data_IF_057568510367
#
_entry.id   IF_057568510367
#
_cell.length_a   1.000
_cell.length_b   1.000
_cell.length_c   1.000
_cell.angle_alpha   90.00
_cell.angle_beta   90.00
_cell.angle_gamma   90.00
#
_symmetry.space_group_name_H-M   'P 1'
#
loop_
_entity.id
_entity.type
_entity.pdbx_description
1 polymer ?
#
# COMPACT_ATOMS: atom_id res chain seq x y z
N UNK A 1 27.48 -30.66 -2.59
CA UNK A 1 26.67 -30.71 -3.03
C UNK A 1 25.92 -29.34 -2.81
N UNK A 2 25.15 -28.25 -3.68
CA UNK A 2 24.85 -26.85 -3.56
C UNK A 2 23.64 -27.23 -2.43
N UNK A 3 23.51 -26.36 -1.29
CA UNK A 3 21.26 -26.43 -1.02
C UNK A 3 20.47 -26.67 -1.97
N UNK A 4 19.58 -27.49 -1.98
CA UNK A 4 18.59 -27.49 -2.67
C UNK A 4 18.02 -25.60 -2.60
N UNK A 5 17.36 -24.97 -3.48
CA UNK A 5 16.78 -24.01 -3.62
C UNK A 5 15.36 -23.97 -3.35
N UNK A 6 15.32 -22.95 -1.76
CA UNK A 6 14.03 -23.06 -1.15
C UNK A 6 13.22 -21.44 -0.94
N UNK A 7 12.31 -21.41 -2.10
CA UNK A 7 11.57 -20.54 -2.31
C UNK A 7 10.78 -19.59 -1.05
N UNK A 8 11.02 -18.38 -0.57
CA UNK A 8 10.35 -17.92 0.57
C UNK A 8 9.24 -16.55 0.21
N UNK A 9 7.98 -16.91 0.14
CA UNK A 9 6.99 -15.25 0.33
C UNK A 9 6.86 -14.80 1.40
N UNK A 10 6.95 -13.55 1.18
CA UNK A 10 7.00 -12.76 2.60
C UNK A 10 5.38 -11.86 2.16
N UNK A 11 4.45 -12.18 3.12
CA UNK A 11 3.17 -12.14 2.14
C UNK A 11 2.74 -10.85 3.39
N UNK A 12 1.79 -9.86 3.13
CA UNK A 12 0.85 -9.30 4.54
C UNK A 12 0.38 -8.22 3.65
N UNK A 13 -0.25 -7.50 3.93
CA UNK A 13 -0.86 -5.80 3.34
C UNK A 13 0.00 -5.16 3.86
N UNK A 14 0.19 -3.92 2.89
CA UNK A 14 1.15 -2.69 3.24
C UNK A 14 0.75 -2.43 5.17
N UNK A 15 1.50 -1.79 5.58
CA UNK A 15 1.75 -1.09 6.83
C UNK A 15 1.71 -2.54 7.83
N UNK A 16 1.48 -3.72 7.89
CA UNK A 16 1.13 -4.92 8.54
C UNK A 16 2.45 -5.32 9.11
N UNK A 17 3.71 -4.59 8.88
CA UNK A 17 5.11 -4.95 9.39
C UNK A 17 6.04 -6.23 9.08
N UNK A 18 5.62 -6.08 7.44
CA UNK A 18 6.18 -6.87 6.53
C UNK A 18 8.34 -6.67 6.44
N UNK A 19 8.16 -5.33 6.51
CA UNK A 19 9.63 -4.73 6.43
C UNK A 19 10.79 -5.54 7.28
N UNK A 20 9.99 -5.06 7.93
CA UNK A 20 10.39 -5.25 9.68
C UNK A 20 10.84 -7.39 9.49
N UNK A 21 10.22 -8.11 9.05
CA UNK A 21 10.14 -9.42 8.63
C UNK A 21 10.89 -10.11 7.81
N UNK A 22 11.11 -8.84 6.49
CA UNK A 22 12.38 -9.29 5.56
C UNK A 22 13.44 -8.62 6.12
N UNK A 23 13.65 -7.48 6.76
CA UNK A 23 14.73 -7.48 7.63
C UNK A 23 15.56 -8.14 8.62
N UNK A 24 14.89 -9.10 9.40
CA UNK A 24 14.43 -9.95 10.51
C UNK A 24 15.57 -11.34 9.60
N UNK A 25 14.38 -11.67 8.60
CA UNK A 25 14.92 -12.56 7.28
C UNK A 25 16.19 -12.41 7.24
N UNK A 26 16.68 -11.34 6.25
CA UNK A 26 17.94 -11.26 5.85
C UNK A 26 19.19 -11.41 6.82
N UNK A 27 18.51 -10.97 8.22
CA UNK A 27 19.92 -11.46 9.15
C UNK A 27 20.01 -12.87 9.50
N UNK A 28 18.98 -13.68 9.26
CA UNK A 28 18.84 -15.06 9.56
C UNK A 28 19.31 -15.43 8.04
N UNK A 29 20.22 -14.92 7.06
CA UNK A 29 20.25 -15.62 6.13
C UNK A 29 19.95 -15.82 5.16
N UNK A 30 18.64 -15.35 4.52
CA UNK A 30 17.37 -15.38 3.98
C UNK A 30 17.73 -14.20 2.67
N UNK A 31 18.26 -14.74 1.67
CA UNK A 31 17.66 -13.56 0.62
C UNK A 31 16.73 -13.33 0.01
N UNK A 32 16.27 -12.01 0.59
CA UNK A 32 15.33 -11.25 0.10
C UNK A 32 14.89 -10.02 -1.34
N UNK A 33 15.61 -10.63 -2.34
CA UNK A 33 16.08 -9.99 -3.46
C UNK A 33 17.40 -9.42 -3.62
N UNK A 34 17.75 -9.09 -4.66
CA UNK A 34 19.16 -8.51 -5.50
C UNK A 34 19.24 -6.90 -6.01
N UNK A 35 18.14 -6.53 -6.25
CA UNK A 35 17.99 -5.01 -5.93
C UNK A 35 16.82 -4.42 -5.07
N UNK A 36 17.06 -4.18 -4.25
CA UNK A 36 16.03 -3.63 -3.11
C UNK A 36 15.60 -1.87 -3.54
N UNK A 37 14.21 -1.53 -3.08
CA UNK A 37 13.43 -0.55 -3.17
C UNK A 37 14.05 0.43 -1.71
N UNK A 38 14.82 1.20 -2.25
CA UNK A 38 15.36 2.34 -1.30
C UNK A 38 14.41 2.53 -0.45
N UNK A 39 14.94 3.31 0.89
CA UNK A 39 14.17 3.62 1.71
C UNK A 39 13.33 5.40 1.45
N UNK A 40 12.64 5.78 2.29
CA UNK A 40 11.63 6.68 1.99
C UNK A 40 11.62 7.48 3.45
N UNK A 41 11.33 8.59 3.42
CA UNK A 41 11.24 9.67 5.06
C UNK A 41 9.98 8.16 5.48
N UNK A 42 8.98 7.87 4.82
CA UNK A 42 7.81 7.11 4.96
C UNK A 42 7.95 5.55 6.04
N UNK A 43 9.42 5.33 5.47
CA UNK A 43 9.86 3.79 5.84
C UNK A 43 11.89 4.20 5.44
N UNK A 44 12.22 4.73 6.25
CA UNK A 44 13.55 4.90 6.37
C UNK A 44 14.89 3.94 6.64
N UNK A 45 13.93 2.52 6.90
CA UNK A 45 14.83 1.56 6.93
C UNK A 45 14.86 0.53 5.79
N UNK A 46 14.29 0.90 4.60
CA UNK A 46 13.97 0.01 3.51
C UNK A 46 12.73 -0.26 3.16
N UNK A 47 12.11 -0.40 2.28
CA UNK A 47 11.24 -1.11 1.65
C UNK A 47 11.18 -2.88 1.90
N UNK A 48 12.71 -3.18 1.25
CA UNK A 48 13.18 -4.48 0.91
C UNK A 48 11.72 -4.97 0.07
N UNK A 49 11.82 -4.44 -0.77
CA UNK A 49 10.77 -4.94 -2.02
C UNK A 49 11.66 -4.89 -3.25
N UNK A 50 12.25 -6.21 -4.21
CA UNK A 50 13.66 -6.32 -4.71
C UNK A 50 12.51 -5.81 -6.52
N UNK A 51 13.02 -5.15 -7.07
CA UNK A 51 12.43 -3.85 -8.09
C UNK A 51 11.75 -4.94 -9.33
N UNK A 52 12.44 -6.29 -9.43
CA UNK A 52 12.22 -6.94 -10.80
C UNK A 52 10.42 -7.60 -10.21
N UNK A 53 10.66 -7.89 -9.20
CA UNK A 53 9.05 -8.42 -8.84
C UNK A 53 8.20 -7.35 -8.55
N UNK A 54 8.91 -6.09 -8.15
CA UNK A 54 7.79 -4.82 -7.98
C UNK A 54 7.06 -4.33 -8.83
N UNK A 55 8.02 -4.17 -10.30
CA UNK A 55 7.51 -3.80 -11.21
C UNK A 55 6.69 -4.72 -12.11
N UNK A 56 6.78 -5.78 -12.33
CA UNK A 56 5.97 -6.85 -12.81
C UNK A 56 4.68 -6.93 -11.58
N UNK A 57 4.82 -6.95 -10.62
CA UNK A 57 3.08 -6.98 -10.23
C UNK A 57 2.59 -5.75 -9.89
N UNK A 58 3.56 -4.69 -9.89
CA UNK A 58 2.49 -3.70 -10.34
C UNK A 58 1.83 -3.07 -11.49
N UNK A 59 2.59 -3.72 -12.67
CA UNK A 59 2.14 -3.61 -13.82
C UNK A 59 0.69 -4.64 -13.64
N UNK A 60 0.68 -5.78 -13.39
CA UNK A 60 0.02 -6.92 -13.86
C UNK A 60 -1.44 -5.83 -13.06
N UNK A 61 -1.29 -6.08 -11.63
CA UNK A 61 -2.11 -5.38 -10.92
C UNK A 61 -3.16 -4.27 -11.45
N UNK A 62 -2.10 -3.18 -11.86
CA UNK A 62 -2.53 -2.53 -12.62
C UNK A 62 -3.53 -2.78 -14.00
N UNK A 63 -3.33 -3.32 -14.47
CA UNK A 63 -3.46 -4.01 -16.05
C UNK A 63 -4.94 -4.84 -15.45
N UNK A 64 -4.72 -5.45 -14.86
CA UNK A 64 -6.31 -6.63 -14.12
C UNK A 64 -7.28 -6.30 -13.17
N UNK A 65 -7.07 -5.28 -12.78
CA UNK A 65 -8.11 -4.52 -11.97
C UNK A 65 -9.27 -4.11 -12.56
N UNK A 66 -10.47 -4.42 -12.26
CA UNK A 66 -11.73 -3.74 -12.93
C UNK A 66 -12.26 -3.00 -11.22
N UNK A 67 -12.81 -2.14 -12.07
CA UNK A 67 -13.73 -0.86 -10.99
C UNK A 67 -12.32 -0.04 -10.57
N UNK A 68 -13.27 0.85 -9.69
CA UNK A 68 -12.70 2.34 -9.23
C UNK A 68 -11.14 2.68 -9.31
N UNK A 69 -11.11 3.98 -9.25
CA UNK A 69 -9.81 4.23 -9.12
C UNK A 69 -8.93 3.82 -7.97
N UNK A 70 -7.83 3.72 -8.20
CA UNK A 70 -6.98 3.47 -7.06
C UNK A 70 -7.00 4.92 -6.10
N UNK A 71 -6.67 4.45 -4.95
CA UNK A 71 -6.38 4.89 -3.73
C UNK A 71 -5.00 4.75 -3.67
N UNK A 72 -3.94 5.42 -3.20
CA UNK A 72 -2.76 5.89 -3.14
C UNK A 72 -1.85 5.03 -4.26
N UNK A 73 -1.08 5.59 -5.13
CA UNK A 73 -0.04 5.18 -6.13
C UNK A 73 -0.19 3.73 -6.41
N UNK A 74 -1.14 3.55 -6.85
CA UNK A 74 -1.04 2.24 -7.69
C UNK A 74 -1.08 0.71 -5.95
N UNK A 75 -1.13 1.10 -5.02
CA UNK A 75 -0.65 0.04 -4.34
C UNK A 75 -1.91 -0.57 -3.49
N UNK A 76 -2.74 0.03 -2.92
CA UNK A 76 -3.75 -0.27 -2.40
C UNK A 76 -5.15 -0.33 -3.08
N UNK A 77 -5.85 -1.69 -3.10
CA UNK A 77 -6.82 -2.03 -3.58
C UNK A 77 -8.34 -1.06 -3.00
N UNK A 78 -8.79 -0.68 -3.49
CA UNK A 78 -10.28 0.35 -3.14
C UNK A 78 -11.11 -0.58 -4.13
N UNK A 79 -12.54 -1.21 -3.32
CA UNK A 79 -13.91 -1.24 -3.90
C UNK A 79 -13.05 -1.63 -5.57
N UNK A 80 -12.43 -2.26 -6.05
CA UNK A 80 -12.11 -3.14 -7.32
C UNK A 80 -11.53 -4.52 -7.05
N UNK A 81 -12.16 -5.58 -8.26
CA UNK A 81 -11.81 -6.84 -8.39
C UNK A 81 -10.87 -7.11 -9.14
N UNK A 82 -9.53 -7.87 -8.49
CA UNK A 82 -8.71 -8.50 -9.41
C UNK A 82 -9.45 -9.46 -10.45
N UNK A 83 -9.77 -8.95 -11.88
CA UNK A 83 -9.75 -10.07 -12.97
C UNK A 83 -8.60 -10.99 -13.80
N UNK A 84 -7.67 -11.73 -12.98
CA UNK A 84 -6.64 -12.03 -13.24
C UNK A 84 -6.62 -13.19 -14.52
N UNK A 85 -6.01 -12.76 -15.62
CA UNK A 85 -5.83 -13.90 -16.79
C UNK A 85 -4.69 -13.20 -17.50
N UNK A 86 -3.50 -13.66 -17.13
CA UNK A 86 -2.25 -13.30 -17.39
C UNK A 86 -1.93 -13.89 -19.04
N UNK A 87 -1.58 -13.10 -19.09
CA UNK A 87 -0.86 -13.66 -21.27
C UNK A 87 0.23 -15.18 -20.93
N UNK A 88 0.37 -15.38 -22.15
CA UNK A 88 1.62 -16.25 -22.25
C UNK A 88 3.04 -15.81 -22.31
N UNK A 89 3.07 -14.82 -22.43
CA UNK A 89 4.12 -13.27 -22.16
C UNK A 89 4.58 -13.31 -21.13
N UNK A 90 3.63 -12.66 -20.20
CA UNK A 90 3.46 -12.07 -19.36
C UNK A 90 4.20 -13.60 -17.85
N UNK A 91 3.55 -14.65 -18.49
CA UNK A 91 3.95 -15.78 -17.40
C UNK A 91 5.64 -16.15 -18.15
N UNK A 92 6.06 -16.09 -19.27
CA UNK A 92 7.51 -16.07 -19.10
C UNK A 92 8.61 -15.51 -18.92
N UNK A 93 7.56 -14.29 -18.67
CA UNK A 93 8.58 -13.18 -17.79
C UNK A 93 8.61 -13.36 -16.52
N UNK A 94 7.67 -13.81 -15.59
CA UNK A 94 7.35 -14.05 -14.70
C UNK A 94 8.55 -15.42 -14.11
N UNK A 95 8.65 -15.89 -14.97
CA UNK A 95 9.39 -17.54 -15.42
C UNK A 95 11.03 -17.24 -14.98
N UNK A 96 11.48 -16.30 -15.82
CA UNK A 96 12.42 -15.71 -16.03
C UNK A 96 12.83 -15.03 -14.75
N UNK A 97 12.16 -14.21 -13.94
CA UNK A 97 12.13 -13.36 -12.89
C UNK A 97 12.72 -14.25 -11.55
N UNK A 98 12.05 -15.32 -11.93
CA UNK A 98 12.25 -16.76 -11.26
C UNK A 98 13.20 -17.19 -11.28
N UNK A 99 14.07 -17.48 -12.76
CA UNK A 99 14.89 -17.95 -12.88
C UNK A 99 16.22 -17.36 -12.62
N UNK A 100 16.53 -15.95 -12.78
CA UNK A 100 17.31 -14.70 -12.61
C UNK A 100 17.71 -14.90 -11.14
N UNK A 101 16.18 -15.04 -10.33
CA UNK A 101 16.55 -14.78 -8.98
C UNK A 101 16.71 -16.16 -7.91
N UNK A 102 17.09 -17.09 -8.44
CA UNK A 102 16.23 -18.75 -7.90
C UNK A 102 18.17 -18.55 -7.61
N UNK A 103 18.52 -19.04 -6.30
CA UNK A 103 19.81 -19.62 -5.53
C UNK A 103 19.59 -20.37 -4.85
N UNK A 104 20.60 -21.50 -4.92
CA UNK A 104 20.91 -22.08 -3.53
C UNK A 104 20.09 -21.56 -1.96
N UNK A 105 20.22 -22.37 -1.62
CA UNK A 105 19.35 -22.54 -0.26
C UNK A 105 18.93 -21.55 -0.11
N UNK A 106 18.43 -20.64 1.05
CA UNK A 106 16.42 -20.17 0.97
C UNK A 106 16.90 -18.91 0.49
N UNK A 107 15.86 -18.68 -0.21
CA UNK A 107 15.80 -17.20 -0.91
C UNK A 107 14.17 -16.81 -1.65
N UNK A 108 14.12 -15.40 -1.59
CA UNK A 108 12.60 -15.13 -2.36
C UNK A 108 12.58 -13.37 -2.03
N UNK A 109 11.17 -13.23 -2.09
CA UNK A 109 10.82 -11.61 -1.73
C UNK A 109 9.83 -10.98 -0.60
N UNK A 110 9.95 -9.88 -0.67
CA UNK A 110 8.83 -9.31 0.16
C UNK A 110 8.21 -8.46 -1.09
N UNK A 111 7.07 -8.61 -1.47
CA UNK A 111 6.11 -7.19 -1.47
C UNK A 111 4.23 -7.94 -1.48
N UNK A 112 3.72 -6.51 -0.94
CA UNK A 112 2.44 -6.91 -0.47
C UNK A 112 1.72 -7.46 -2.15
N UNK A 113 2.04 -6.95 -2.79
CA UNK A 113 1.32 -7.16 -3.84
C UNK A 113 1.30 -8.57 -4.28
N UNK A 114 1.82 -9.71 -4.02
CA UNK A 114 2.37 -11.13 -3.99
C UNK A 114 1.24 -11.71 -3.04
N UNK A 115 0.20 -11.00 -2.39
CA UNK A 115 -0.81 -11.53 -1.59
C UNK A 115 -2.00 -11.14 -2.79
N UNK A 116 -2.19 -10.66 -3.79
CA UNK A 116 -3.38 -10.20 -4.42
C UNK A 116 -3.06 -11.76 -5.67
N UNK A 117 -1.83 -12.32 -6.50
CA UNK A 117 -1.11 -12.55 -6.81
C UNK A 117 -0.85 -14.05 -6.87
N UNK A 118 -0.78 -14.38 -5.48
CA UNK A 118 -0.66 -15.70 -4.64
C UNK A 118 -0.66 -16.97 -5.25
N UNK A 119 -1.39 -17.21 -6.19
CA UNK A 119 -2.04 -18.16 -7.02
C UNK A 119 -0.83 -18.53 -7.98
N UNK A 120 -1.00 -17.39 -8.76
CA UNK A 120 -0.16 -17.42 -9.46
C UNK A 120 1.18 -17.71 -9.46
N UNK A 121 1.86 -17.06 -8.32
CA UNK A 121 3.46 -17.60 -7.83
C UNK A 121 3.25 -18.93 -7.61
N UNK A 122 2.48 -19.73 -6.51
CA UNK A 122 2.50 -20.51 -6.23
C UNK A 122 2.20 -21.66 -7.46
N UNK A 123 1.85 -21.75 -8.38
CA UNK A 123 1.83 -22.35 -9.73
C UNK A 123 3.52 -22.36 -10.07
N UNK A 124 4.39 -21.20 -10.27
CA UNK A 124 5.78 -21.10 -10.50
C UNK A 124 6.65 -21.85 -9.47
N UNK A 125 6.01 -21.63 -7.99
CA UNK A 125 6.99 -22.21 -6.63
C UNK A 125 6.50 -22.89 -5.90
N UNK A 126 6.15 -24.12 -6.59
CA UNK A 126 5.28 -25.45 -6.03
C UNK A 126 5.53 -25.79 -4.44
N UNK A 127 6.89 -25.40 -3.97
CA UNK A 127 7.79 -25.73 -2.86
C UNK A 127 7.93 -24.53 -2.67
N UNK A 128 7.33 -23.35 -2.25
CA UNK A 128 7.56 -22.24 -2.11
C UNK A 128 6.68 -22.06 -0.48
N UNK A 129 7.54 -21.41 0.48
CA UNK A 129 7.35 -21.74 2.10
C UNK A 129 6.20 -19.98 2.17
N UNK A 130 5.47 -19.72 3.14
CA UNK A 130 4.58 -18.40 2.88
C UNK A 130 4.82 -17.88 3.77
N UNK A 131 4.84 -16.72 4.77
CA UNK A 131 5.14 -16.29 5.75
C UNK A 131 4.20 -15.12 5.51
N UNK A 132 3.21 -15.46 6.38
CA UNK A 132 2.05 -14.00 6.34
C UNK A 132 1.82 -13.92 7.40
N UNK A 133 2.47 -12.11 7.10
CA UNK A 133 2.67 -11.14 8.58
C UNK A 133 1.31 -10.16 8.29
N UNK A 134 0.62 -9.88 10.23
CA UNK A 134 -0.87 -9.33 9.68
C UNK A 134 -0.84 -8.68 10.90
N UNK A 135 -1.81 -7.12 11.29
CA UNK A 135 -1.79 -6.69 12.26
C UNK A 135 -3.50 -6.65 12.13
N UNK A 136 -3.77 -6.01 13.57
CA UNK A 136 -5.29 -5.79 13.44
C UNK A 136 -5.89 -4.71 12.31
N UNK A 137 -7.01 -4.43 11.59
CA UNK A 137 -7.54 -3.48 10.67
C UNK A 137 -6.92 -2.43 10.34
N UNK A 138 -7.87 -1.33 12.29
CA UNK A 138 -7.46 0.10 12.69
C UNK A 138 -6.00 -0.24 12.56
N UNK A 139 -5.59 -1.20 12.83
CA UNK A 139 -3.81 -0.38 13.27
C UNK A 139 -3.09 -0.70 11.91
N UNK A 140 -3.48 -1.08 11.16
CA UNK A 140 -3.40 -0.74 10.01
C UNK A 140 -3.22 0.41 8.89
N UNK A 141 -5.00 0.93 8.91
CA UNK A 141 -5.57 2.31 8.95
C UNK A 141 -4.82 2.94 9.84
N UNK A 142 -4.38 3.40 10.86
CA UNK A 142 -4.00 4.32 11.67
C UNK A 142 -2.16 4.23 11.19
N UNK A 143 -1.77 3.24 10.73
CA UNK A 143 -0.10 3.19 10.74
C UNK A 143 -0.32 4.21 8.61
N UNK A 144 -1.20 4.04 8.07
CA UNK A 144 -1.38 4.74 7.01
C UNK A 144 -1.42 6.41 7.15
N UNK A 145 -2.48 6.77 8.29
CA UNK A 145 -2.54 7.94 8.70
C UNK A 145 -1.27 8.49 8.88
N UNK A 146 -0.67 7.83 10.15
CA UNK A 146 0.45 8.36 10.65
C UNK A 146 1.53 8.74 9.49
N UNK A 147 1.69 7.78 8.44
CA UNK A 147 2.85 8.42 7.47
C UNK A 147 2.20 9.58 6.47
N UNK A 148 0.97 9.52 6.58
CA UNK A 148 0.67 10.88 6.03
C UNK A 148 -0.38 10.79 4.54
N UNK A 149 -0.61 9.30 4.15
CA UNK A 149 -1.50 9.11 2.81
C UNK A 149 -2.53 9.39 2.53
N UNK A 150 -2.43 10.75 2.17
CA UNK A 150 -4.02 11.26 1.69
C UNK A 150 -5.16 11.30 1.76
N UNK A 151 -5.23 9.92 0.69
CA UNK A 151 -6.35 9.51 -0.23
C UNK A 151 -6.85 9.10 0.56
N UNK A 152 -6.41 8.18 1.46
CA UNK A 152 -7.28 7.33 2.63
C UNK A 152 -7.97 7.92 3.27
N UNK A 153 -7.82 9.34 3.83
CA UNK A 153 -8.81 10.32 4.39
C UNK A 153 -10.19 10.37 3.52
N UNK A 154 -10.41 10.28 2.49
CA UNK A 154 -11.51 10.58 1.32
C UNK A 154 -12.14 9.03 1.71
N UNK A 155 -11.68 8.04 1.46
CA UNK A 155 -12.05 6.57 1.66
C UNK A 155 -11.25 5.67 2.68
N UNK A 156 -11.33 5.86 3.66
CA UNK A 156 -11.08 4.83 4.88
C UNK A 156 -11.34 3.60 4.91
N UNK A 157 -13.03 3.15 4.01
CA UNK A 157 -13.23 2.27 3.97
C UNK A 157 -12.32 1.06 2.68
N UNK A 158 -11.66 1.89 2.18
CA UNK A 158 -11.10 1.36 1.14
C UNK A 158 -9.75 0.44 1.80
N UNK A 159 -9.14 0.98 3.00
CA UNK A 159 -8.02 0.00 3.75
C UNK A 159 -8.69 -1.24 4.50
N UNK A 160 -10.23 -1.47 4.66
CA UNK A 160 -10.76 -2.46 5.19
C UNK A 160 -10.97 -3.42 4.39
N UNK A 161 -11.46 -2.91 3.13
CA UNK A 161 -11.87 -3.54 2.11
C UNK A 161 -10.75 -4.43 1.53
N UNK A 162 -10.00 -3.40 1.12
CA UNK A 162 -7.91 -4.03 0.93
C UNK A 162 -7.40 -4.86 2.09
N UNK A 163 -7.71 -5.32 2.84
CA UNK A 163 -7.09 -6.15 4.07
C UNK A 163 -8.26 -7.34 3.74
N UNK A 164 -9.46 -7.42 3.45
CA UNK A 164 -9.91 -8.79 3.17
C UNK A 164 -9.18 -9.43 1.83
N UNK A 165 -9.25 -8.59 0.72
CA UNK A 165 -8.81 -8.73 0.07
C UNK A 165 -7.47 -9.62 -0.39
N UNK A 166 -6.12 -9.29 0.51
CA UNK A 166 -4.78 -9.12 0.50
C UNK A 166 -4.56 -10.21 1.62
N UNK A 167 -5.48 -11.06 2.42
CA UNK A 167 -5.31 -11.85 3.10
C UNK A 167 -6.30 -13.19 2.79
N UNK A 168 -7.43 -12.98 2.04
CA UNK A 168 -8.52 -14.46 1.99
C UNK A 168 -7.13 -15.20 0.96
N UNK A 169 -6.89 -14.86 -0.33
CA UNK A 169 -5.75 -15.74 -0.99
C UNK A 169 -4.86 -16.44 -0.18
N UNK A 170 -3.99 -16.43 1.11
CA UNK A 170 -3.19 -16.68 1.73
C UNK A 170 -4.10 -17.65 2.73
N UNK A 171 -5.14 -17.40 3.05
CA UNK A 171 -5.99 -18.24 4.53
C UNK A 171 -6.61 -19.82 3.34
N UNK A 172 -7.33 -19.37 2.44
CA UNK A 172 -7.71 -20.08 1.63
C UNK A 172 -6.41 -21.23 1.02
N UNK A 173 -5.67 -21.18 0.74
CA UNK A 173 -4.19 -21.65 0.90
C UNK A 173 -3.62 -22.79 2.25
N UNK A 174 -3.74 -21.62 3.28
CA UNK A 174 -3.22 -22.00 4.10
C UNK A 174 -4.06 -23.48 4.73
N UNK A 175 -5.69 -23.53 4.67
CA UNK A 175 -6.62 -24.08 4.97
C UNK A 175 -5.99 -25.93 3.96
N UNK A 176 -5.55 -25.27 2.88
CA UNK A 176 -5.68 -26.78 1.69
C UNK A 176 -3.59 -27.46 2.44
N UNK A 177 -2.83 -26.61 2.61
CA UNK A 177 -1.51 -26.93 2.45
C UNK A 177 -0.84 -25.77 3.87
N UNK A 178 -1.84 -26.27 5.35
CA UNK A 178 -0.94 -25.46 6.41
C UNK A 178 0.89 -25.60 6.55
N UNK A 179 1.32 -26.52 6.32
CA UNK A 179 3.01 -26.90 6.71
C UNK A 179 3.88 -25.86 5.39
N UNK A 180 3.19 -25.32 4.51
CA UNK A 180 3.47 -24.45 3.75
C UNK A 180 3.30 -23.02 4.12
N UNK A 181 2.43 -22.56 5.09
CA UNK A 181 1.73 -21.53 5.39
C UNK A 181 2.42 -20.79 7.17
N UNK A 182 3.11 -19.86 7.56
CA UNK A 182 3.17 -19.25 8.78
C UNK A 182 2.18 -18.27 9.20
N UNK A 183 1.41 -18.31 9.55
CA UNK A 183 0.52 -16.94 9.94
C UNK A 183 1.21 -16.24 11.02
N UNK A 184 1.48 -14.91 11.10
CA UNK A 184 2.43 -14.06 12.09
C UNK A 184 1.40 -12.86 12.46
N UNK A 185 1.02 -12.74 13.55
CA UNK A 185 0.43 -11.43 14.21
C UNK A 185 1.93 -10.33 14.21
N UNK A 186 1.83 -9.14 14.07
CA UNK A 186 3.25 -8.77 13.96
C UNK A 186 3.61 -8.23 15.59
N UNK A 187 2.89 -7.34 16.30
CA UNK A 187 3.06 -7.50 17.41
C UNK A 187 3.50 -8.37 18.47
N UNK A 188 2.43 -9.61 18.55
CA UNK A 188 2.89 -10.65 19.50
C UNK A 188 4.08 -11.54 18.92
N UNK A 189 3.96 -11.97 17.59
CA UNK A 189 5.80 -12.20 16.89
C UNK A 189 6.63 -11.40 17.26
N UNK A 190 6.91 -9.94 16.71
CA UNK A 190 7.60 -8.99 17.81
C UNK A 190 8.01 -8.49 18.74
N UNK A 191 6.96 -9.27 19.99
CA UNK A 191 7.47 -8.81 21.43
C UNK A 191 7.89 -10.10 21.75
N UNK A 192 7.61 -11.16 21.18
CA UNK A 192 8.69 -12.52 21.87
C UNK A 192 9.51 -13.39 20.54
N UNK A 193 10.51 -12.18 20.45
CA UNK A 193 11.83 -12.07 19.15
C UNK A 193 12.02 -13.38 19.30
N UNK A 194 13.14 -13.78 20.33
CA UNK A 194 13.19 -14.85 20.45
C UNK A 194 12.77 -16.35 20.28
N UNK A 195 11.53 -16.30 20.66
CA UNK A 195 10.69 -17.47 19.94
C UNK A 195 10.25 -17.79 18.69
N UNK A 196 9.68 -16.16 18.16
CA UNK A 196 9.58 -15.90 16.75
C UNK A 196 11.01 -16.23 15.70
N UNK A 197 12.13 -16.38 16.24
CA UNK A 197 13.43 -16.54 15.67
C UNK A 197 13.87 -17.85 15.30
N UNK A 198 13.37 -18.72 16.70
CA UNK A 198 13.47 -20.32 16.60
C UNK A 198 12.26 -20.94 16.26
N UNK A 199 10.90 -20.40 15.54
CA UNK A 199 9.90 -20.76 14.82
C UNK A 199 10.40 -20.85 13.34
N UNK A 200 10.86 -19.23 12.83
CA UNK A 200 11.17 -19.14 11.62
C UNK A 200 12.40 -20.12 11.43
N UNK A 201 13.63 -20.15 12.19
CA UNK A 201 13.99 -21.16 11.80
C UNK A 201 13.89 -22.46 11.43
N UNK A 202 12.89 -23.39 12.51
CA UNK A 202 12.07 -24.61 12.43
C UNK A 202 11.50 -24.34 10.98
N UNK A 203 10.46 -23.75 10.60
CA UNK A 203 10.07 -23.81 9.61
C UNK A 203 10.52 -23.30 8.10
N UNK A 204 11.51 -22.88 8.46
CA UNK A 204 12.35 -22.35 6.96
C UNK A 204 13.65 -23.56 6.88
N UNK A 205 13.97 -24.95 7.89
CA UNK A 205 15.02 -25.33 7.66
C UNK A 205 16.17 -24.84 7.61
N UNK A 206 16.26 -23.53 8.64
CA UNK A 206 17.41 -22.57 9.03
C UNK A 206 18.55 -23.43 10.09
N UNK A 207 19.74 -23.47 10.22
CA UNK A 207 20.46 -23.88 11.31
C UNK A 207 20.04 -22.93 12.57
N UNK A 208 20.62 -23.90 13.57
CA UNK A 208 20.37 -23.18 15.06
C UNK A 208 21.53 -22.19 15.22
N UNK A 209 20.92 -21.11 15.46
CA UNK A 209 22.31 -19.73 15.85
C UNK A 209 23.04 -20.41 16.97
N UNK A 210 24.28 -19.78 16.51
CA UNK A 210 25.66 -20.19 17.27
C UNK A 210 25.60 -19.07 18.07
N UNK A 211 25.17 -18.82 19.54
CA UNK A 211 25.28 -18.16 20.90
C UNK A 211 23.84 -17.18 21.23
N UNK A 212 23.96 -16.41 22.04
CA UNK A 212 22.92 -15.29 21.95
C UNK A 212 22.68 -14.03 20.96
N UNK A 213 22.22 -14.27 20.55
CA UNK A 213 21.96 -13.18 19.34
C UNK A 213 21.75 -12.08 20.22
N UNK A 214 21.87 -10.89 19.40
CA UNK A 214 21.28 -9.65 20.22
C UNK A 214 20.19 -8.96 19.58
N UNK A 215 18.76 -9.05 19.37
CA UNK A 215 18.17 -8.78 18.79
C UNK A 215 17.60 -7.30 19.23
N UNK A 216 17.95 -6.78 20.58
CA UNK A 216 17.61 -5.36 21.38
C UNK A 216 17.35 -4.47 20.56
N UNK A 217 18.54 -4.45 18.93
CA UNK A 217 17.53 -3.60 17.58
C UNK A 217 16.52 -3.18 17.08
N UNK A 218 15.68 -4.26 17.16
CA UNK A 218 14.83 -5.02 16.53
C UNK A 218 13.14 -4.32 17.57
N UNK A 219 13.56 -4.09 18.77
CA UNK A 219 12.42 -4.72 19.92
C UNK A 219 11.57 -3.30 20.49
N UNK A 220 11.41 -2.45 20.07
CA UNK A 220 10.62 -1.30 20.20
C UNK A 220 10.17 0.48 20.00
N UNK A 221 10.21 0.48 19.28
CA UNK A 221 10.35 1.41 17.58
C UNK A 221 9.35 1.18 17.01
N UNK A 222 8.66 -0.02 16.62
CA UNK A 222 7.12 -0.30 15.58
C UNK A 222 6.13 -0.54 15.56
N UNK A 223 6.00 -0.30 17.00
CA UNK A 223 4.50 -0.66 17.28
C UNK A 223 3.64 -0.06 18.35
N UNK A 224 2.77 1.24 18.25
CA UNK A 224 3.22 2.38 19.09
C UNK A 224 1.02 1.96 19.38
N UNK A 225 0.78 1.05 18.54
CA UNK A 225 -1.19 1.70 18.62
C UNK A 225 -1.61 0.34 18.85
N UNK A 226 -2.28 0.05 19.68
CA UNK A 226 -2.95 -1.42 20.50
C UNK A 226 -4.87 -1.12 19.93
N UNK A 227 -5.45 -1.78 19.49
CA UNK A 227 -6.63 -1.64 19.22
C UNK A 227 -7.17 -2.32 21.04
N UNK A 228 -7.96 -1.58 21.43
CA UNK A 228 -9.00 -1.54 22.89
C UNK A 228 -10.16 -2.57 22.31
N UNK A 229 -10.44 -3.01 23.36
CA UNK A 229 -11.77 -3.87 23.54
C UNK A 229 -13.10 -3.35 22.59
N UNK A 230 -13.52 -2.29 23.26
CA UNK A 230 -14.38 -1.78 22.51
C UNK A 230 -14.37 -0.93 21.15
N UNK A 231 -13.05 -0.79 20.46
CA UNK A 231 -13.01 -0.47 19.39
C UNK A 231 -12.87 -1.60 18.57
N UNK A 232 -12.26 -2.92 19.03
CA UNK A 232 -12.61 -3.84 18.36
C UNK A 232 -13.80 -4.39 18.13
N UNK A 233 -15.11 -4.33 18.76
CA UNK A 233 -16.23 -4.96 19.01
C UNK A 233 -16.75 -3.97 18.17
N UNK A 234 -16.92 -2.75 18.06
CA UNK A 234 -17.26 -1.69 17.22
C UNK A 234 -16.43 -1.77 15.37
N UNK A 235 -15.52 -2.30 15.33
CA UNK A 235 -14.72 -2.60 14.19
C UNK A 235 -15.72 -3.72 13.70
N UNK A 236 -15.57 -4.72 14.92
CA UNK A 236 -16.13 -6.67 14.68
C UNK A 236 -17.49 -5.89 13.46
N UNK A 237 -18.29 -5.29 14.29
CA UNK A 237 -19.53 -5.00 13.60
C UNK A 237 -19.49 -3.70 12.51
N UNK A 238 -18.97 -2.91 12.06
CA UNK A 238 -19.22 -2.42 10.98
C UNK A 238 -18.29 -2.91 9.59
N UNK A 239 -17.68 -3.67 9.78
CA UNK A 239 -16.35 -4.11 9.05
C UNK A 239 -16.18 -5.53 9.15
N UNK A 240 -17.41 -5.90 9.10
CA UNK A 240 -17.34 -7.70 9.47
C UNK A 240 -16.85 -8.30 8.22
N UNK A 241 -16.37 -8.00 6.98
CA UNK A 241 -15.80 -9.01 6.02
C UNK A 241 -13.82 -8.67 6.49
N UNK A 242 -13.20 -7.25 6.83
CA UNK A 242 -11.90 -7.11 7.29
C UNK A 242 -11.83 -7.79 8.59
N UNK A 243 -13.18 -7.84 9.72
CA UNK A 243 -12.84 -8.43 10.91
C UNK A 243 -13.04 -10.17 10.71
N UNK A 244 -13.65 -10.54 10.10
CA UNK A 244 -14.00 -11.67 9.55
C UNK A 244 -12.39 -12.43 9.20
N UNK A 245 -11.61 -12.12 8.12
CA UNK A 245 -10.69 -11.48 8.09
C UNK A 245 -9.81 -12.00 9.10
N UNK A 246 -9.30 -10.89 9.49
CA UNK A 246 -8.57 -10.71 10.95
C UNK A 246 -8.86 -11.99 11.88
N UNK A 247 -9.89 -12.58 12.59
CA UNK A 247 -10.30 -13.85 13.01
C UNK A 247 -9.81 -15.23 12.81
N UNK A 248 -10.24 -14.98 11.34
CA UNK A 248 -9.08 -16.75 10.98
C UNK A 248 -8.15 -16.00 10.60
N UNK A 249 -7.42 -15.27 10.51
CA UNK A 249 -6.01 -15.26 10.50
C UNK A 249 -5.48 -15.79 12.33
N UNK A 250 -6.10 -14.89 13.34
CA UNK A 250 -5.97 -15.58 14.75
C UNK A 250 -6.04 -16.63 15.02
N UNK A 251 -6.86 -17.24 14.48
CA UNK A 251 -7.28 -18.94 14.05
C UNK A 251 -6.01 -19.80 14.15
N UNK A 252 -5.10 -19.49 12.86
CA UNK A 252 -4.38 -20.13 12.67
C UNK A 252 -2.79 -19.44 12.38
N UNK A 253 -3.24 -18.30 13.25
CA UNK A 253 -1.55 -17.93 13.75
C UNK A 253 -0.44 -18.54 14.95
N UNK A 254 0.32 -18.57 14.27
CA UNK A 254 1.61 -19.23 15.35
C UNK A 254 2.16 -18.06 16.24
N UNK A 255 1.84 -17.37 16.25
CA UNK A 255 1.86 -15.87 17.35
C UNK A 255 0.47 -15.33 16.88
N UNK A 256 -0.99 -15.54 17.80
CA UNK A 256 -1.82 -14.98 18.01
C UNK A 256 -1.87 -13.41 18.99
N UNK A 257 -2.37 -12.18 18.20
CA UNK A 257 -2.49 -11.16 19.24
C UNK A 257 -3.18 -11.54 20.59
N UNK A 258 -2.36 -11.05 21.42
CA UNK A 258 -3.23 -10.93 23.01
C UNK A 258 -4.86 -10.67 22.85
N UNK A 259 -5.68 -11.45 23.61
CA UNK A 259 -6.95 -10.92 23.73
C UNK A 259 -6.59 -9.10 24.39
N UNK A 260 -7.84 -8.36 23.56
CA UNK A 260 -6.92 -6.92 23.75
C UNK A 260 -7.78 -6.77 25.98
N UNK A 261 -6.97 -6.39 26.04
CA UNK A 261 -7.02 -6.07 27.88
C UNK A 261 -8.07 -5.08 27.84
N UNK A 262 -8.46 -5.27 29.40
CA UNK A 262 -9.40 -4.42 29.66
C UNK A 262 -8.21 -2.87 30.19
N UNK A 263 -8.02 -1.80 28.72
CA UNK A 263 -7.85 -0.89 29.03
C UNK A 263 -7.99 0.21 29.62
N UNK A 264 -7.44 0.61 30.82
CA UNK A 264 -8.02 1.40 31.85
C UNK A 264 -8.42 3.09 31.66
N UNK A 265 -8.68 3.55 30.48
CA UNK A 265 -8.97 4.83 30.56
C UNK A 265 -10.16 4.75 30.28
N UNK A 266 -11.00 5.53 31.24
CA UNK A 266 -12.29 5.63 31.64
C UNK A 266 -13.23 6.35 30.99
N UNK A 267 -12.17 7.62 30.47
CA UNK A 267 -12.86 8.87 29.52
C UNK A 267 -12.27 8.35 28.08
N UNK A 268 -12.13 7.61 27.74
CA UNK A 268 -11.55 7.27 26.38
C UNK A 268 -12.75 5.77 25.96
N UNK A 269 -12.97 4.93 26.62
CA UNK A 269 -13.77 4.24 27.43
C UNK A 269 -15.32 4.87 27.09
N UNK A 270 -16.04 5.99 27.56
CA UNK A 270 -16.93 6.79 27.91
C UNK A 270 -17.12 7.43 26.54
N UNK A 271 -16.11 7.68 26.18
CA UNK A 271 -16.61 8.34 24.56
C UNK A 271 -16.47 7.21 23.60
N UNK A 272 -16.31 6.26 23.45
CA UNK A 272 -16.33 4.91 22.65
C UNK A 272 -17.60 4.33 23.12
N UNK A 273 -18.25 4.42 23.83
CA UNK A 273 -19.90 3.71 24.41
C UNK A 273 -21.02 4.90 24.11
N UNK A 274 -20.36 6.24 24.15
CA UNK A 274 -21.69 7.01 23.50
C UNK A 274 -21.13 7.02 22.04
N UNK A 275 -20.37 7.18 21.27
CA UNK A 275 -19.72 6.57 19.86
C UNK A 275 -20.67 5.25 19.44
N UNK A 276 -20.62 4.64 20.15
CA UNK A 276 -20.87 2.68 20.02
C UNK A 276 -22.67 3.00 19.98
N UNK A 277 -23.37 3.74 20.71
CA UNK A 277 -24.59 4.31 20.98
C UNK A 277 -25.03 4.96 20.03
N UNK A 278 -24.22 6.00 19.40
CA UNK A 278 -24.78 7.20 18.17
C UNK A 278 -25.27 6.04 17.14
N UNK A 279 -23.61 5.34 16.68
CA UNK A 279 -23.77 4.84 15.25
C UNK A 279 -24.56 3.51 15.55
N UNK A 280 -24.94 3.13 17.10
CA UNK A 280 -25.52 1.63 16.91
C UNK A 280 -27.44 2.17 16.87
N UNK A 281 -27.38 3.44 17.14
CA UNK A 281 -28.77 4.04 17.09
C UNK A 281 -29.08 4.57 15.65
N UNK A 282 -28.35 4.43 14.17
CA UNK A 282 -28.03 5.09 13.19
C UNK A 282 -28.31 3.91 12.31
N UNK A 283 -27.78 2.74 12.71
CA UNK A 283 -27.81 1.42 12.03
C UNK A 283 -28.88 0.24 12.57
N UNK A 284 -29.92 1.00 13.61
CA UNK A 284 -31.36 -0.11 14.25
C UNK A 284 -31.97 1.21 13.31
N UNK A 285 -32.35 1.77 13.06
CA UNK A 285 -33.57 3.28 12.16
C UNK A 285 -33.32 3.98 10.97
N UNK A 286 -32.17 3.09 10.42
CA UNK A 286 -32.08 3.21 9.20
C UNK A 286 -31.88 1.74 8.09
N UNK A 287 -32.45 1.46 7.20
CA UNK A 287 -31.65 0.50 6.80
C UNK A 287 -30.58 0.71 5.59
N UNK A 288 -29.66 -0.10 6.19
CA UNK A 288 -28.22 0.20 5.61
C UNK A 288 -28.07 -0.12 4.02
N UNK A 289 -29.13 0.04 3.24
CA UNK A 289 -29.26 -0.14 1.98
C UNK A 289 -28.36 1.17 1.06
N UNK A 290 -27.88 2.15 1.47
CA UNK A 290 -27.21 3.10 0.77
C UNK A 290 -26.01 3.52 1.06
N UNK A 291 -24.95 2.61 0.22
CA UNK A 291 -23.53 3.32 0.06
C UNK A 291 -23.25 4.27 0.42
N UNK A 292 -24.11 5.21 0.29
CA UNK A 292 -24.10 6.62 0.54
C UNK A 292 -24.60 6.75 1.75
N UNK A 293 -24.62 6.58 2.51
CA UNK A 293 -25.07 6.72 3.85
C UNK A 293 -24.21 6.19 4.91
N UNK A 294 -23.38 4.65 4.60
CA UNK A 294 -22.78 3.52 5.57
C UNK A 294 -20.99 4.16 4.87
N UNK A 295 -20.90 5.20 4.29
CA UNK A 295 -19.50 4.96 4.10
C UNK A 295 -19.02 6.69 4.63
N UNK A 296 -19.80 7.69 4.48
CA UNK A 296 -19.49 8.88 5.11
C UNK A 296 -19.69 8.91 6.64
N UNK A 297 -20.42 7.62 6.96
CA UNK A 297 -20.79 7.35 8.47
C UNK A 297 -19.27 6.36 9.28
N UNK A 298 -18.66 5.48 8.28
CA UNK A 298 -17.68 4.98 8.90
C UNK A 298 -16.26 5.95 8.51
N UNK A 299 -16.33 7.01 7.47
CA UNK A 299 -15.71 7.92 8.05
C UNK A 299 -15.57 9.00 8.75
N UNK A 300 -16.70 9.67 9.53
CA UNK A 300 -17.12 9.98 10.46
C UNK A 300 -16.42 9.10 11.45
N UNK A 301 -16.92 8.28 11.96
CA UNK A 301 -16.13 7.36 12.82
C UNK A 301 -14.60 6.71 13.03
N UNK A 302 -14.19 6.53 11.58
CA UNK A 302 -12.40 6.58 11.99
C UNK A 302 -11.65 7.80 12.02
N UNK A 303 -12.65 9.11 11.27
CA UNK A 303 -11.64 10.27 11.62
C UNK A 303 -12.25 11.07 12.94
N UNK A 304 -12.84 10.73 13.93
CA UNK A 304 -13.21 11.26 15.19
C UNK A 304 -13.59 10.05 16.03
N UNK A 305 -12.06 9.14 15.83
CA UNK A 305 -12.13 8.26 17.09
C UNK A 305 -11.11 9.38 17.95
N UNK A 306 -11.45 9.53 19.02
CA UNK A 306 -11.05 10.36 20.36
C UNK A 306 -9.47 10.21 20.59
N UNK A 307 -8.70 9.64 19.12
CA UNK A 307 -6.91 9.59 19.55
C UNK A 307 -6.42 10.85 19.33
N UNK A 308 -5.29 11.22 20.13
CA UNK A 308 -4.68 12.52 20.35
C UNK A 308 -3.70 12.21 19.17
N UNK A 309 -3.19 10.94 18.60
CA UNK A 309 -2.52 10.56 17.22
C UNK A 309 -3.42 10.80 16.44
N UNK A 310 -4.37 10.52 15.77
CA UNK A 310 -5.80 10.33 14.99
C UNK A 310 -5.60 12.22 14.81
N UNK A 311 -5.69 12.42 15.60
CA UNK A 311 -6.14 14.50 15.80
C UNK A 311 -4.18 14.79 14.95
N UNK A 312 -3.28 14.50 15.58
CA UNK A 312 -2.11 14.84 15.34
C UNK A 312 -1.82 14.47 13.80
N UNK A 313 -2.25 13.29 13.84
CA UNK A 313 -2.16 12.97 11.77
C UNK A 313 -2.79 13.74 11.31
N UNK A 314 -4.42 13.85 11.47
CA UNK A 314 -4.81 14.82 10.62
C UNK A 314 -4.39 16.33 10.48
N UNK A 315 -3.84 16.65 11.33
CA UNK A 315 -3.85 18.18 11.28
C UNK A 315 -1.96 18.59 10.65
N UNK A 316 -1.69 17.40 10.68
CA UNK A 316 -0.60 16.73 9.54
C UNK A 316 -0.79 17.42 8.17
N UNK A 317 -1.68 16.16 7.86
CA UNK A 317 -2.53 16.15 6.51
C UNK A 317 -2.62 17.35 5.92
N UNK A 318 -3.54 17.91 7.11
CA UNK A 318 -4.16 19.19 6.66
C UNK A 318 -3.11 20.60 6.11
N UNK A 319 -2.04 20.73 6.89
CA UNK A 319 -0.96 21.45 6.66
C UNK A 319 0.10 20.84 5.18
N UNK A 320 0.38 19.98 4.96
CA UNK A 320 0.79 19.01 3.75
C UNK A 320 -0.03 18.95 2.85
N UNK A 321 -1.22 19.16 2.62
CA UNK A 321 -2.79 19.08 1.73
C UNK A 321 -2.24 20.67 1.17
N UNK A 322 -2.64 21.84 2.12
CA UNK A 322 -2.41 23.41 2.07
C UNK A 322 -1.38 23.74 1.30
N UNK A 323 -0.17 22.66 1.76
CA UNK A 323 1.37 22.64 1.30
C UNK A 323 1.74 22.80 -0.20
N UNK A 324 0.97 21.23 -0.86
CA UNK A 324 0.75 20.82 -2.18
C UNK A 324 -0.40 21.62 -2.50
N UNK A 325 -1.32 21.99 -2.43
CA UNK A 325 -2.15 22.74 -3.06
C UNK A 325 -0.86 24.20 -3.07
N UNK A 326 -0.71 24.91 -2.33
CA UNK A 326 0.32 26.34 -2.47
C UNK A 326 1.75 26.23 -3.45
N UNK A 327 2.01 24.97 -3.41
CA UNK A 327 3.21 24.54 -4.35
C UNK A 327 2.48 24.28 -6.19
N UNK A 328 1.58 23.59 -6.00
CA UNK A 328 0.77 23.56 -7.62
C UNK A 328 -0.14 24.96 -8.13
N UNK A 329 -0.29 25.40 -6.74
CA UNK A 329 -0.59 27.03 -7.67
C UNK A 329 0.50 27.65 -8.30
N UNK A 330 1.34 27.93 -7.19
CA UNK A 330 2.39 28.72 -7.85
C UNK A 330 3.18 27.47 -9.23
N UNK A 331 3.54 26.38 -9.02
CA UNK A 331 3.73 25.98 -10.47
C UNK A 331 2.54 26.33 -11.96
N UNK A 332 1.29 26.61 -11.41
CA UNK A 332 0.12 27.12 -12.49
C UNK A 332 0.46 27.93 -12.60
N UNK A 333 0.70 29.18 -11.20
CA UNK A 333 1.39 31.15 -11.78
C UNK A 333 2.31 30.70 -12.93
N UNK A 334 3.23 29.72 -13.01
CA UNK A 334 4.55 30.19 -13.81
C UNK A 334 4.13 30.04 -15.15
N UNK A 335 3.03 28.42 -15.02
CA UNK A 335 2.55 28.38 -16.13
C UNK A 335 2.20 29.03 -17.09
N UNK A 336 0.76 29.40 -16.86
CA UNK A 336 0.49 30.88 -16.83
C UNK A 336 0.99 32.24 -17.26
N UNK A 337 1.88 32.54 -16.42
CA UNK A 337 2.85 33.84 -16.81
C UNK A 337 3.97 33.30 -18.22
N UNK A 338 4.34 32.22 -18.27
CA UNK A 338 4.92 31.73 -19.24
C UNK A 338 4.09 31.46 -20.77
N UNK A 339 3.07 31.10 -20.68
CA UNK A 339 1.77 31.03 -21.72
C UNK A 339 1.88 32.59 -22.25
N UNK A 340 1.46 33.61 -20.94
CA UNK A 340 1.27 34.66 -21.68
C UNK A 340 2.86 35.64 -21.95
N UNK A 341 3.57 35.16 -21.80
CA UNK A 341 4.71 35.59 -22.32
C UNK A 341 4.84 35.31 -23.76
N UNK A 342 4.75 33.95 -24.17
CA UNK A 342 4.55 33.45 -25.11
C UNK A 342 3.53 33.90 -26.43
N UNK A 343 2.52 33.81 -26.13
CA UNK A 343 1.08 35.17 -26.69
C UNK A 343 2.31 36.33 -27.00
N UNK A 344 2.49 36.91 -26.17
CA UNK A 344 3.16 38.33 -26.34
C UNK A 344 3.70 38.17 -27.46
N UNK A 345 4.81 37.21 -27.30
CA UNK A 345 5.91 37.45 -28.36
C UNK A 345 5.53 36.78 -29.56
N UNK A 346 4.42 35.98 -30.35
CA UNK A 346 3.78 35.36 -31.21
C UNK A 346 3.23 36.65 -31.35
N UNK A 347 2.43 37.34 -30.64
CA UNK A 347 1.63 38.56 -31.24
C UNK A 347 2.58 39.59 -32.37
N UNK A 348 3.98 39.93 -31.45
CA UNK A 348 5.01 40.38 -32.08
C UNK A 348 5.33 39.99 -33.11
N UNK A 349 5.56 38.64 -33.15
CA UNK A 349 6.08 37.88 -34.24
C UNK A 349 5.04 38.37 -35.62
N UNK A 350 3.41 37.60 -35.38
CA UNK A 350 2.76 37.89 -35.73
C UNK A 350 2.40 39.17 -36.95
N UNK A 351 2.05 40.59 -35.99
CA UNK A 351 2.37 41.61 -36.85
C UNK A 351 3.57 42.48 -37.29
N UNK A 352 4.54 41.81 -37.20
CA UNK A 352 5.82 41.42 -38.00
C UNK A 352 5.74 40.98 -39.26
N UNK A 353 5.25 40.24 -39.05
CA UNK A 353 5.14 38.85 -40.95
C UNK A 353 3.38 39.75 -41.72
N UNK A 354 2.44 40.19 -40.80
CA UNK A 354 1.68 41.04 -41.23
C UNK A 354 2.31 42.42 -42.36
N UNK A 355 2.98 43.06 -41.44
CA UNK A 355 3.90 44.39 -42.09
C UNK A 355 4.65 44.25 -43.14
N UNK A 356 5.47 42.76 -43.49
CA UNK A 356 6.00 41.71 -44.37
C UNK A 356 5.48 41.86 -45.96
N UNK A 357 4.26 41.19 -45.45
CA UNK A 357 3.50 40.73 -45.88
C UNK A 357 2.48 41.97 -46.87
N UNK A 358 2.26 43.17 -45.97
CA UNK A 358 1.74 44.15 -46.98
C UNK A 358 2.89 45.11 -47.82
N UNK A 359 3.98 45.27 -47.44
CA UNK A 359 5.40 45.81 -48.01
C UNK A 359 5.61 44.56 -48.93
N UNK A 360 5.43 43.13 -49.10
CA UNK A 360 5.52 42.44 -50.35
C UNK A 360 4.72 43.01 -51.85
N UNK A 361 2.99 42.93 -51.09
CA UNK A 361 2.07 43.36 -51.75
C UNK A 361 2.28 44.80 -52.76
N UNK A 362 2.71 45.75 -52.00
CA UNK A 362 2.60 47.14 -52.12
C UNK A 362 3.84 46.88 -53.37
N UNK A 363 5.03 46.04 -53.09
CA UNK A 363 6.24 46.09 -54.10
C UNK A 363 5.51 45.14 -55.62
N UNK A 364 4.82 43.94 -55.08
CA UNK A 364 4.57 43.41 -56.23
C UNK A 364 3.66 44.22 -57.28
N UNK A 365 2.44 45.10 -56.66
CA UNK A 365 1.68 45.96 -57.50
C UNK A 365 2.71 46.99 -57.70
N UNK A 366 3.02 47.38 -57.45
CA UNK A 366 4.48 48.89 -57.97
C UNK A 366 4.92 48.12 -59.26
N UNK A 367 5.50 46.80 -59.32
CA UNK A 367 5.81 45.68 -60.46
C UNK A 367 5.06 45.63 -61.59
N UNK A 368 3.82 45.63 -61.12
CA UNK A 368 2.60 45.50 -62.44
C UNK A 368 2.39 46.68 -63.19
N UNK A 369 2.12 47.62 -62.02
CA UNK A 369 2.04 49.01 -63.10
C UNK A 369 3.63 49.33 -63.64
N UNK A 370 4.69 49.06 -63.27
CA UNK A 370 5.45 49.43 -64.06
C UNK A 370 5.82 48.83 -65.45
N UNK A 371 5.26 47.20 -64.84
CA UNK A 371 5.12 46.42 -66.31
C UNK A 371 4.60 46.70 -67.72
N UNK A 372 3.46 47.26 -67.01
CA UNK A 372 2.27 47.78 -67.58
C UNK A 372 1.92 49.37 -68.63
N UNK A 373 3.17 49.95 -68.29
CA UNK A 373 3.73 51.10 -68.63
C UNK A 373 4.78 51.07 -69.31
N UNK A 374 5.25 49.56 -69.42
CA UNK A 374 6.38 49.30 -70.89
C UNK A 374 5.56 48.48 -72.09
N UNK A 375 4.45 48.35 -71.60
CA UNK A 375 3.75 47.54 -72.79
C UNK A 375 2.75 48.49 -73.63
#
# INVERSE_FOLDING_TARGET
MSAPSQPVLILGMHRSGTSFLASLLQKLGVSVGEVLLEGNEGNPHGHFEDLAFLEFQRRLVQKYRVGGPYLYDNDIFCDSELKFEPTAEERAEADAIVQRQSRPGIWGWKDPRTCLLLDFWLERLPNAKCIVVYRHPLEVYWSFLKRGDFDLLQRPSAVFHSYHSYYQPALQRQKAEPERFMMLEAQAGFAALPQLVAQLRSFLGLPAGEGEEDWSFFAREFFHNRTGRRQHALFARLMSHAHGAYEQLQQVAAFPAPRPEEAGDAEKEAQADKLTREVGNILMYEPLTARETFVPMIERFCLNLPFPEVAQARERILRAQAESRREEMETHRKVVQDYQRYVGEYEKYYALYQNYYWAWQETARVLQDVQQQKS
#
